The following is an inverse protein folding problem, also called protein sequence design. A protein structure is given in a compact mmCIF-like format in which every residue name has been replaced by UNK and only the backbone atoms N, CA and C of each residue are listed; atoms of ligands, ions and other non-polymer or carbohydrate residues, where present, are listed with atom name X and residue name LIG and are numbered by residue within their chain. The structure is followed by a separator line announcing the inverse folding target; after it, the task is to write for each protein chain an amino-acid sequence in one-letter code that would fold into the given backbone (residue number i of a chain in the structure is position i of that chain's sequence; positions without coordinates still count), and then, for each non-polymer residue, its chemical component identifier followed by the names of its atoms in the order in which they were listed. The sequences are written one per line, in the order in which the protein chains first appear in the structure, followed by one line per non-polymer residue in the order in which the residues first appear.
data_IF_707205523195
#
_entry.id   IF_707205523195
#
_cell.length_a   1.000
_cell.length_b   1.000
_cell.length_c   1.000
_cell.angle_alpha   90.00
_cell.angle_beta   90.00
_cell.angle_gamma   90.00
#
_symmetry.space_group_name_H-M   'P 1'
#
loop_
_entity.id
_entity.type
_entity.pdbx_description
1 polymer ?
#
# COMPACT_ATOMS: atom_id res chain seq x y z
N UNK A 1 -5.57 11.15 -14.97
CA UNK A 1 -6.14 11.68 -14.09
C UNK A 1 -5.08 12.70 -12.58
N UNK A 2 -4.67 11.24 -12.05
CA UNK A 2 -3.65 11.57 -11.29
C UNK A 2 -2.70 12.45 -11.37
N UNK A 3 -1.82 12.10 -12.79
CA UNK A 3 -0.55 12.99 -12.66
C UNK A 3 -0.97 15.03 -12.93
N UNK A 4 -2.01 14.89 -13.36
CA UNK A 4 -2.81 16.07 -13.86
C UNK A 4 -3.04 16.92 -12.50
N UNK A 5 -3.69 15.90 -11.19
CA UNK A 5 -4.61 16.44 -10.31
C UNK A 5 -2.83 16.53 -9.57
N UNK A 6 -2.06 15.82 -9.43
CA UNK A 6 -0.60 16.19 -8.98
C UNK A 6 -0.22 17.81 -9.06
N UNK A 7 -0.32 17.89 -10.55
CA UNK A 7 0.81 18.94 -10.86
C UNK A 7 -0.19 20.27 -10.59
N UNK A 8 -1.79 19.87 -10.48
CA UNK A 8 -2.44 21.06 -10.26
C UNK A 8 -2.39 21.65 -8.64
N UNK A 9 -2.18 20.46 -7.81
CA UNK A 9 -1.89 20.62 -6.11
C UNK A 9 -0.31 21.19 -5.69
N UNK A 10 0.14 21.05 -6.58
CA UNK A 10 2.20 21.41 -6.20
C UNK A 10 2.05 23.01 -6.87
N UNK A 11 1.09 23.37 -8.34
CA UNK A 11 1.19 24.40 -8.66
C UNK A 11 0.24 25.86 -8.79
N UNK A 12 -1.14 25.39 -7.63
CA UNK A 12 -2.45 26.03 -7.69
C UNK A 12 -2.37 26.31 -6.24
N UNK A 13 -2.66 26.72 -5.61
CA UNK A 13 -2.79 27.20 -4.49
C UNK A 13 -4.45 26.87 -3.46
N UNK A 14 -5.50 27.38 -4.47
CA UNK A 14 -6.72 27.17 -4.55
C UNK A 14 -6.90 25.79 -4.73
N UNK A 15 -6.19 25.16 -5.56
CA UNK A 15 -6.66 23.39 -5.69
C UNK A 15 -6.53 22.84 -4.61
N UNK A 16 -5.32 23.69 -4.13
CA UNK A 16 -4.95 22.38 -3.07
C UNK A 16 -5.28 22.81 -1.49
N UNK A 17 -5.55 23.81 -1.49
CA UNK A 17 -6.67 24.27 -0.66
C UNK A 17 -7.90 23.70 -0.38
N UNK A 18 -8.72 23.05 -1.66
CA UNK A 18 -9.68 22.37 -1.76
C UNK A 18 -9.40 21.12 -1.53
N UNK A 19 -8.10 20.65 -2.00
CA UNK A 19 -8.32 19.25 -1.89
C UNK A 19 -7.77 18.69 -0.24
N UNK A 20 -7.15 19.78 0.28
CA UNK A 20 -7.24 19.25 1.92
C UNK A 20 -8.31 19.38 2.46
N UNK A 21 -9.73 20.11 1.86
CA UNK A 21 -11.31 20.51 2.67
C UNK A 21 -11.60 19.28 2.19
N UNK A 22 -11.21 18.33 0.83
CA UNK A 22 -12.06 17.52 0.65
C UNK A 22 -11.38 16.08 1.00
N UNK A 23 -10.26 15.63 1.54
CA UNK A 23 -9.83 15.07 2.19
C UNK A 23 -10.33 15.10 3.57
N UNK A 24 -10.21 16.09 4.53
CA UNK A 24 -11.03 16.07 5.67
C UNK A 24 -12.43 15.95 5.57
N UNK A 25 -13.08 16.27 4.79
CA UNK A 25 -14.87 15.21 4.71
C UNK A 25 -14.51 14.07 4.64
N UNK A 26 -13.67 13.26 3.26
CA UNK A 26 -14.02 11.86 2.78
C UNK A 26 -13.61 11.42 4.58
N UNK A 27 -12.27 11.91 5.08
CA UNK A 27 -12.27 10.96 6.83
C UNK A 27 -13.05 11.27 7.04
N UNK A 28 -14.27 12.26 7.77
CA UNK A 28 -15.36 12.67 8.52
C UNK A 28 -16.56 11.90 7.71
N UNK A 29 -16.38 11.43 6.56
CA UNK A 29 -17.74 11.25 5.92
C UNK A 29 -19.00 12.73 5.91
N UNK A 30 -18.33 13.72 6.15
CA UNK A 30 -18.91 14.97 6.01
C UNK A 30 -19.35 15.63 5.15
N UNK A 31 -19.17 14.67 3.65
CA UNK A 31 -19.69 15.24 2.39
C UNK A 31 -20.59 14.52 1.26
N UNK A 32 -21.60 14.30 1.10
CA UNK A 32 -22.00 12.96 0.33
C UNK A 32 -21.52 13.15 -1.12
N UNK A 33 -21.09 14.57 -1.55
CA UNK A 33 -20.99 14.71 -3.05
C UNK A 33 -19.26 14.28 -2.92
N UNK A 34 -18.31 14.50 -2.19
CA UNK A 34 -16.92 13.68 -1.83
C UNK A 34 -17.46 12.48 -1.72
N UNK A 35 -17.78 11.74 -1.12
CA UNK A 35 -18.25 10.64 -0.79
C UNK A 35 -18.65 9.74 -2.10
N UNK A 36 -19.73 10.29 -2.58
CA UNK A 36 -20.10 9.45 -4.06
C UNK A 36 -19.13 9.43 -4.97
N UNK A 37 -18.37 10.62 -5.49
CA UNK A 37 -17.20 10.73 -6.34
C UNK A 37 -16.34 9.91 -5.66
N UNK A 38 -15.64 9.66 -4.63
CA UNK A 38 -14.82 8.43 -3.79
C UNK A 38 -15.13 7.11 -4.24
N UNK A 39 -16.61 6.90 -3.80
CA UNK A 39 -17.40 5.79 -3.98
C UNK A 39 -16.89 5.24 -5.57
N UNK A 40 -17.40 6.17 -6.55
CA UNK A 40 -16.78 5.72 -8.02
C UNK A 40 -15.71 5.26 -8.27
N UNK A 41 -14.47 5.82 -7.67
CA UNK A 41 -13.19 5.91 -8.03
C UNK A 41 -12.94 4.62 -7.72
N UNK A 42 -13.25 4.31 -6.35
CA UNK A 42 -13.30 3.07 -5.06
C UNK A 42 -13.52 1.79 -6.14
N UNK A 43 -14.97 1.81 -6.61
CA UNK A 43 -15.42 0.61 -7.34
C UNK A 43 -14.78 0.31 -8.24
N UNK A 44 -14.35 1.35 -9.28
CA UNK A 44 -13.35 1.36 -10.28
C UNK A 44 -12.10 0.59 -10.46
N UNK A 45 -11.41 0.95 -8.94
CA UNK A 45 -10.21 0.44 -9.36
C UNK A 45 -10.23 -0.72 -8.39
N UNK A 46 -10.69 -0.95 -7.47
CA UNK A 46 -10.91 -2.31 -7.23
C UNK A 46 -11.24 -3.94 -7.77
N UNK A 47 -12.48 -3.13 -9.35
CA UNK A 47 -12.20 -3.71 -10.38
C UNK A 47 -11.39 -4.37 -11.11
N UNK A 48 -10.55 -2.92 -11.20
CA UNK A 48 -9.15 -3.38 -11.99
C UNK A 48 -8.08 -4.13 -11.26
N UNK A 49 -8.05 -4.11 -9.78
CA UNK A 49 -7.20 -4.85 -9.10
C UNK A 49 -7.69 -6.50 -9.38
N UNK A 50 -8.99 -6.65 -8.71
CA UNK A 50 -9.59 -7.82 -8.85
C UNK A 50 -8.74 -8.83 -10.60
N UNK A 51 -9.12 -7.97 -11.38
CA UNK A 51 -8.94 -8.69 -12.91
C UNK A 51 -7.37 -9.27 -12.55
N UNK A 52 -6.73 -8.15 -11.83
CA UNK A 52 -5.10 -8.42 -12.27
C UNK A 52 -5.05 -9.67 -11.13
N UNK A 53 -5.81 -9.79 -9.55
CA UNK A 53 -5.67 -10.87 -9.03
C UNK A 53 -6.32 -12.21 -9.44
N UNK A 54 -6.97 -12.09 -10.12
CA UNK A 54 -7.67 -13.45 -10.42
C UNK A 54 -6.61 -14.00 -12.19
N UNK A 55 -5.95 -12.95 -12.64
CA UNK A 55 -4.76 -13.63 -13.20
C UNK A 55 -3.52 -14.46 -12.48
N UNK A 56 -3.25 -13.59 -11.24
CA UNK A 56 -2.00 -14.34 -11.00
C UNK A 56 -2.73 -15.61 -9.61
N UNK A 57 -4.25 -15.68 -9.84
CA UNK A 57 -4.63 -17.14 -8.87
C UNK A 57 -4.45 -16.66 -7.67
N UNK A 58 -4.66 -15.08 -7.31
CA UNK A 58 -4.96 -15.28 -5.71
C UNK A 58 -6.12 -15.43 -5.26
N UNK A 59 -6.49 -15.63 -4.10
CA UNK A 59 -7.58 -16.36 -3.28
C UNK A 59 -8.77 -15.35 -3.48
N UNK A 60 -10.24 -15.14 -3.95
CA UNK A 60 -11.18 -14.05 -3.81
C UNK A 60 -11.61 -14.16 -2.45
N UNK A 61 -11.42 -15.08 -1.48
CA UNK A 61 -12.05 -15.75 -0.03
C UNK A 61 -11.23 -14.66 1.09
N UNK A 62 -10.56 -14.08 0.70
CA UNK A 62 -9.85 -12.85 1.32
C UNK A 62 -10.63 -11.61 1.87
N UNK A 63 -10.37 -11.52 3.06
CA UNK A 63 -10.83 -10.41 3.63
C UNK A 63 -10.76 -8.95 3.50
N UNK A 64 -10.56 -7.98 2.70
CA UNK A 64 -10.14 -7.03 2.27
C UNK A 64 -10.36 -5.90 3.04
N UNK A 65 -9.55 -4.62 4.26
CA UNK A 65 -9.79 -3.92 4.40
C UNK A 65 -8.92 -2.64 3.92
N UNK A 66 -9.81 -2.15 2.63
CA UNK A 66 -8.71 -0.69 2.77
C UNK A 66 -8.48 0.31 3.93
N UNK A 67 -8.00 1.26 4.01
CA UNK A 67 -7.49 2.30 4.72
C UNK A 67 -8.49 3.38 5.51
N UNK A 68 -9.69 3.72 4.34
CA UNK A 68 -10.98 4.59 4.67
C UNK A 68 -11.58 3.05 5.76
N UNK A 69 -11.82 1.75 5.68
CA UNK A 69 -12.42 1.10 6.52
C UNK A 69 -11.84 2.09 8.05
N UNK A 70 -10.93 2.35 8.05
CA UNK A 70 -10.60 2.68 9.71
C UNK A 70 -11.01 4.29 9.88
N UNK A 71 -11.78 4.60 9.00
CA UNK A 71 -11.71 6.27 9.35
C UNK A 71 -12.81 6.69 10.68
N UNK A 72 -14.20 5.82 10.57
CA UNK A 72 -14.81 5.30 11.76
C UNK A 72 -14.35 4.71 13.00
N UNK A 73 -12.73 4.57 13.29
CA UNK A 73 -12.49 3.94 14.35
C UNK A 73 -11.64 5.30 14.74
N UNK A 74 -11.23 6.37 14.00
CA UNK A 74 -10.22 7.31 14.47
C UNK A 74 -10.47 8.22 15.94
N UNK A 75 -11.35 8.82 16.19
CA UNK A 75 -12.07 9.13 17.35
C UNK A 75 -12.07 8.22 18.38
N UNK A 76 -11.94 6.84 18.34
CA UNK A 76 -12.54 5.76 19.28
C UNK A 76 -10.59 5.34 19.69
N UNK A 77 -9.83 5.52 18.82
CA UNK A 77 -8.58 5.38 19.10
C UNK A 77 -7.91 6.57 18.99
N UNK A 78 -8.36 7.74 18.90
CA UNK A 78 -7.68 9.14 19.78
C UNK A 78 -8.02 9.01 21.63
N UNK A 79 -9.32 8.51 21.28
CA UNK A 79 -9.40 8.62 23.03
C UNK A 79 -8.60 7.61 23.75
N UNK A 80 -8.72 6.33 23.21
CA UNK A 80 -7.93 5.43 24.45
C UNK A 80 -6.66 5.85 23.94
N UNK A 81 -5.65 6.79 23.13
CA UNK A 81 -4.53 7.21 23.11
C UNK A 81 -4.40 8.83 24.19
N UNK A 82 -5.41 9.06 24.50
CA UNK A 82 -5.36 10.59 25.35
C UNK A 82 -5.51 9.74 26.70
N UNK A 83 -6.58 9.03 26.48
CA UNK A 83 -6.76 8.64 28.31
C UNK A 83 -5.42 7.69 28.94
N UNK A 84 -4.50 7.72 27.63
CA UNK A 84 -2.88 7.00 28.20
C UNK A 84 -2.26 8.46 28.26
N UNK A 85 -2.35 9.60 28.19
CA UNK A 85 -1.20 10.83 27.73
C UNK A 85 -0.51 10.79 26.74
N UNK A 86 -0.85 10.19 25.93
CA UNK A 86 0.14 9.45 24.79
C UNK A 86 -0.40 10.64 23.67
N UNK A 87 -0.96 11.19 23.39
CA UNK A 87 -1.34 12.48 22.45
C UNK A 87 -0.96 14.05 23.21
N UNK A 88 -0.55 14.56 22.29
CA UNK A 88 -0.26 16.42 22.47
C UNK A 88 0.08 16.89 21.69
N UNK A 89 -0.26 18.12 21.21
CA UNK A 89 -0.36 19.23 20.26
C UNK A 89 1.31 19.62 20.34
N UNK A 90 1.71 19.95 19.24
CA UNK A 90 3.11 20.56 19.14
C UNK A 90 3.40 21.62 18.69
N UNK A 91 4.27 22.15 18.33
CA UNK A 91 4.57 23.58 18.29
C UNK A 91 3.90 23.98 17.10
N UNK A 92 4.03 23.28 15.84
CA UNK A 92 3.37 23.41 14.64
C UNK A 92 1.82 23.47 15.21
N UNK A 93 0.91 23.14 15.38
CA UNK A 93 0.04 23.20 15.79
C UNK A 93 -0.81 21.43 15.59
N UNK A 94 0.33 20.78 15.22
CA UNK A 94 -0.10 19.22 15.11
C UNK A 94 -0.69 18.46 16.28
N UNK A 95 -1.67 17.32 16.12
CA UNK A 95 -2.04 16.52 16.97
C UNK A 95 -0.11 15.38 16.88
N UNK A 96 -0.31 14.92 17.78
CA UNK A 96 1.15 14.13 17.63
C UNK A 96 0.66 13.01 18.85
N UNK A 97 1.01 11.77 18.33
CA UNK A 97 1.47 10.65 19.31
C UNK A 97 2.65 10.24 20.05
N UNK A 98 3.00 10.44 21.18
CA UNK A 98 4.50 10.48 21.61
C UNK A 98 4.56 9.48 21.67
N UNK A 99 6.31 9.04 21.71
CA UNK A 99 6.45 7.96 21.58
C UNK A 99 8.12 7.78 22.30
N UNK A 100 8.08 6.94 23.14
CA UNK A 100 9.50 7.06 24.15
C UNK A 100 10.86 7.03 22.85
N UNK A 101 11.90 8.08 23.40
CA UNK A 101 13.20 7.89 22.66
C UNK A 101 12.76 7.75 20.87
N UNK A 102 12.02 8.19 20.49
CA UNK A 102 11.98 8.39 19.21
C UNK A 102 10.91 9.17 18.75
N UNK A 103 11.07 10.02 17.33
CA UNK A 103 10.18 10.98 16.60
C UNK A 103 8.86 10.27 17.43
N UNK A 104 7.95 11.51 17.18
CA UNK A 104 6.36 11.39 17.52
C UNK A 104 5.41 10.88 16.13
N UNK A 105 4.63 10.11 16.36
CA UNK A 105 4.08 9.96 15.00
C UNK A 105 2.74 11.17 14.66
N UNK A 106 2.72 12.02 13.89
CA UNK A 106 1.69 12.87 13.40
C UNK A 106 0.27 12.17 13.40
N UNK A 107 -0.36 12.31 14.13
CA UNK A 107 -1.55 11.89 14.53
C UNK A 107 -2.58 12.85 13.62
N UNK A 108 -2.80 14.30 13.01
CA UNK A 108 -3.62 15.39 12.40
C UNK A 108 -2.69 16.06 11.98
N UNK A 109 -2.75 16.83 11.00
CA UNK A 109 -2.33 17.99 10.32
C UNK A 109 -2.64 18.92 10.94
N UNK A 110 -2.10 20.13 11.03
CA UNK A 110 -2.06 21.80 11.44
C UNK A 110 -3.64 21.90 10.36
N UNK A 111 -3.66 23.51 11.03
CA UNK A 111 -4.82 24.02 10.83
C UNK A 111 -4.83 24.19 9.00
N UNK A 112 -3.54 24.71 8.89
CA UNK A 112 -2.94 25.40 7.23
C UNK A 112 -3.09 24.22 6.71
N UNK A 113 -3.42 23.07 6.87
CA UNK A 113 -3.34 21.58 6.10
C UNK A 113 -4.89 21.01 6.19
N UNK A 114 -5.45 21.83 6.57
CA UNK A 114 -6.93 21.70 6.76
C UNK A 114 -7.32 20.31 7.71
N UNK A 115 -6.47 20.22 9.01
CA UNK A 115 -6.67 18.72 10.16
C UNK A 115 -7.05 17.78 9.52
N UNK A 116 -6.41 17.78 8.49
CA UNK A 116 -6.51 15.75 8.28
C UNK A 116 -5.90 15.01 8.75
N UNK A 117 -6.37 13.95 8.87
CA UNK A 117 -6.22 12.92 9.60
C UNK A 117 -4.74 12.19 8.47
N UNK A 118 -3.51 11.62 8.90
CA UNK A 118 -2.40 10.88 7.93
C UNK A 118 -2.61 9.53 8.03
N UNK A 119 -1.53 8.81 6.97
CA UNK A 119 -1.76 7.46 7.43
C UNK A 119 -1.39 6.74 8.46
N UNK A 120 0.11 7.95 9.20
CA UNK A 120 0.25 7.26 10.58
C UNK A 120 -0.90 6.69 11.33
N UNK A 121 -1.92 7.86 11.24
CA UNK A 121 -3.96 7.67 12.18
C UNK A 121 -4.21 6.28 11.81
N UNK A 122 -4.32 6.12 10.21
CA UNK A 122 -5.32 5.08 9.56
C UNK A 122 -4.30 3.86 10.34
N UNK A 123 -2.96 4.18 10.21
CA UNK A 123 -2.28 2.76 10.52
C UNK A 123 -2.09 2.60 11.96
N UNK A 124 -2.86 3.43 13.00
CA UNK A 124 -2.76 2.93 14.24
C UNK A 124 -4.07 2.52 14.58
N UNK A 125 -4.55 3.08 13.59
CA UNK A 125 -6.89 2.30 13.69
C UNK A 125 -6.51 1.42 13.25
N UNK A 126 -5.64 0.68 12.32
CA UNK A 126 -5.38 -0.57 11.79
C UNK A 126 -5.03 -1.57 12.72
N UNK A 127 -3.84 -1.17 13.27
CA UNK A 127 -3.16 -1.95 14.25
C UNK A 127 -4.06 -2.34 15.49
N UNK A 128 -4.87 -1.45 15.53
CA UNK A 128 -5.75 -1.47 17.37
C UNK A 128 -6.63 -2.37 16.55
N UNK A 129 -7.70 -2.19 15.50
CA UNK A 129 -8.47 -3.25 14.78
C UNK A 129 -7.79 -4.34 14.72
N UNK A 130 -6.87 -4.88 13.98
CA UNK A 130 -6.29 -6.09 13.54
C UNK A 130 -6.09 -6.78 15.05
N UNK A 131 -5.52 -6.20 16.08
CA UNK A 131 -4.83 -6.98 17.49
C UNK A 131 -6.67 -6.85 18.73
N UNK A 132 -6.98 -5.93 18.39
CA UNK A 132 -8.27 -6.22 19.50
C UNK A 132 -9.48 -6.64 19.26
N UNK A 133 -9.56 -6.20 17.79
CA UNK A 133 -11.25 -6.44 17.42
C UNK A 133 -11.22 -7.83 16.30
N UNK A 134 -10.20 -7.96 15.61
CA UNK A 134 -9.72 -9.46 15.16
C UNK A 134 -9.53 -10.07 15.74
N UNK A 135 -8.74 -10.05 16.99
CA UNK A 135 -7.60 -10.63 17.53
C UNK A 135 -6.74 -11.65 16.99
N UNK A 136 -6.08 -10.50 16.04
CA UNK A 136 -5.21 -11.43 15.00
C UNK A 136 -4.12 -11.23 15.90
N UNK A 137 -3.49 -12.70 16.18
CA UNK A 137 -1.95 -13.54 17.01
C UNK A 137 -0.95 -13.03 16.19
N UNK A 138 -0.80 -12.99 14.85
CA UNK A 138 0.21 -12.80 13.78
C UNK A 138 -0.23 -11.85 12.44
N UNK A 139 0.63 -10.52 12.72
CA UNK A 139 0.42 -8.77 12.17
C UNK A 139 1.56 -9.03 11.06
N UNK A 140 1.67 -8.97 9.61
CA UNK A 140 2.61 -8.74 9.15
C UNK A 140 2.40 -8.16 7.98
N UNK A 141 3.15 -6.68 7.92
CA UNK A 141 3.47 -5.81 7.25
C UNK A 141 4.15 -6.02 6.43
N UNK A 142 3.37 -6.29 4.84
CA UNK A 142 4.92 -6.64 3.85
C UNK A 142 4.72 -5.29 2.78
N UNK A 143 5.76 -4.33 3.46
CA UNK A 143 5.90 -3.25 2.95
C UNK A 143 7.68 -2.85 2.34
N UNK A 144 8.38 -1.44 1.73
CA UNK A 144 9.04 -1.51 1.27
C UNK A 144 10.06 -0.81 2.67
N UNK A 145 11.47 -1.36 2.69
CA UNK A 145 12.30 -1.04 3.78
C UNK A 145 12.40 0.36 3.96
N UNK A 146 12.23 1.11 3.17
CA UNK A 146 11.85 2.55 3.45
C UNK A 146 11.01 3.10 4.56
N UNK A 147 10.22 2.19 4.77
CA UNK A 147 8.77 2.24 5.88
C UNK A 147 9.41 1.91 7.34
N UNK A 148 10.55 1.27 7.67
CA UNK A 148 11.20 0.50 8.40
C UNK A 148 11.16 1.42 10.28
N UNK A 149 11.02 2.97 10.05
CA UNK A 149 11.24 3.51 11.37
C UNK A 149 9.66 4.02 11.66
N UNK A 150 8.97 3.82 10.54
CA UNK A 150 7.26 4.06 10.59
C UNK A 150 6.69 2.63 11.60
N UNK A 151 6.90 1.75 10.61
CA UNK A 151 6.84 0.28 11.64
C UNK A 151 7.06 0.11 12.68
N UNK A 152 8.51 0.87 13.40
CA UNK A 152 9.07 0.59 14.42
C UNK A 152 8.15 1.45 15.71
N UNK A 153 7.86 2.51 15.07
CA UNK A 153 7.32 3.49 16.08
C UNK A 153 5.20 3.38 16.14
N UNK A 154 4.85 2.61 14.84
CA UNK A 154 4.09 1.91 14.87
C UNK A 154 3.15 0.91 16.06
N UNK A 155 4.15 -0.05 16.21
CA UNK A 155 4.69 -1.16 17.19
C UNK A 155 4.81 -0.82 18.52
N UNK A 156 5.79 0.28 18.63
CA UNK A 156 6.30 0.97 19.92
C UNK A 156 4.90 1.63 20.19
N UNK A 157 4.10 2.28 19.71
CA UNK A 157 2.73 2.72 20.47
C UNK A 157 1.88 1.67 20.53
N UNK A 158 1.55 0.37 19.86
CA UNK A 158 0.37 -0.95 20.26
C UNK A 158 1.03 -0.90 21.00
N UNK A 159 2.47 -1.46 21.72
CA UNK A 159 2.75 -1.88 23.10
C UNK A 159 2.41 -0.86 23.73
N UNK A 160 3.08 0.41 24.45
CA UNK A 160 2.77 1.60 25.30
C UNK A 160 1.28 1.27 25.42
N UNK A 161 0.60 1.26 24.70
CA UNK A 161 -1.03 1.72 24.55
C UNK A 161 -1.90 -0.23 25.10
N UNK A 162 -1.28 -0.72 24.96
CA UNK A 162 -1.54 -2.50 25.36
C UNK A 162 -2.18 -3.11 24.27
N UNK A 163 -2.35 -2.43 23.16
CA UNK A 163 -2.98 -3.46 22.24
C UNK A 163 -2.25 -4.43 21.32
N UNK A 164 -0.65 -4.54 21.54
CA UNK A 164 -0.07 -5.68 21.46
C UNK A 164 0.86 -6.02 22.69
N UNK A 165 0.70 -7.14 23.09
CA UNK A 165 0.90 -8.36 24.11
C UNK A 165 2.11 -9.37 23.84
N UNK A 166 2.35 -10.05 24.48
CA UNK A 166 3.40 -10.96 24.36
C UNK A 166 2.70 -12.34 23.25
N UNK A 167 1.43 -12.31 23.64
CA UNK A 167 0.44 -13.14 22.65
C UNK A 167 0.62 -12.91 20.86
N UNK A 168 1.06 -11.57 20.50
CA UNK A 168 0.90 -10.82 19.18
C UNK A 168 2.33 -10.84 18.76
N UNK A 169 2.20 -11.48 17.58
CA UNK A 169 3.60 -11.39 16.60
C UNK A 169 3.17 -10.30 15.54
N UNK A 170 4.03 -8.97 15.52
CA UNK A 170 3.84 -7.88 14.46
C UNK A 170 4.85 -8.07 14.17
N UNK A 171 5.18 -7.66 13.04
CA UNK A 171 6.49 -7.60 11.80
C UNK A 171 6.21 -7.17 10.57
N UNK A 172 7.27 -5.66 10.34
CA UNK A 172 7.69 -5.20 9.32
C UNK A 172 8.07 -6.49 8.35
N UNK A 173 7.55 -7.14 7.47
CA UNK A 173 8.39 -7.59 6.52
C UNK A 173 8.96 -7.21 5.35
N UNK A 174 9.41 -6.26 5.39
CA UNK A 174 10.58 -5.62 4.56
C UNK A 174 10.92 -6.26 2.98
N UNK A 175 10.82 -5.20 1.91
CA UNK A 175 11.20 -6.06 0.54
C UNK A 175 11.98 -4.88 0.01
N UNK A 176 12.69 -5.11 -0.78
CA UNK A 176 13.43 -4.17 -2.03
C UNK A 176 13.00 -3.56 -3.02
N UNK A 177 13.13 -2.53 -3.73
CA UNK A 177 12.25 -1.72 -4.36
C UNK A 177 12.69 -2.35 -5.89
N UNK A 178 12.06 -1.98 -6.50
CA UNK A 178 12.29 -2.70 -7.89
C UNK A 178 12.67 -1.38 -8.55
N UNK A 179 13.35 -1.57 -9.16
CA UNK A 179 14.59 -0.43 -9.89
C UNK A 179 14.25 -0.40 -11.60
N UNK A 180 14.34 0.84 -11.98
CA UNK A 180 14.00 0.62 -13.15
C UNK A 180 15.44 0.28 -14.48
N UNK A 181 15.30 0.20 -15.83
CA UNK A 181 16.52 0.13 -16.77
C UNK A 181 17.94 1.23 -16.02
N UNK A 182 17.81 2.15 -15.48
CA UNK A 182 18.89 3.24 -15.14
C UNK A 182 18.92 3.37 -13.96
N UNK A 183 18.83 2.37 -13.05
CA UNK A 183 18.96 1.69 -11.93
C UNK A 183 17.89 3.15 -10.70
N UNK A 184 16.89 4.19 -11.21
CA UNK A 184 16.27 4.63 -10.45
C UNK A 184 14.93 3.95 -9.68
N UNK A 185 14.52 4.13 -8.91
CA UNK A 185 13.22 3.82 -7.88
C UNK A 185 12.04 3.62 -9.33
N UNK A 186 11.39 3.01 -9.64
CA UNK A 186 10.39 3.37 -10.57
C UNK A 186 9.52 3.92 -9.65
N UNK A 187 8.42 5.19 -10.11
CA UNK A 187 7.85 6.04 -9.36
C UNK A 187 6.36 6.00 -10.14
N UNK A 188 5.19 5.30 -9.66
CA UNK A 188 4.14 5.31 -10.19
C UNK A 188 3.81 6.86 -10.96
N UNK A 189 4.00 7.65 -10.00
CA UNK A 189 4.01 9.40 -10.39
C UNK A 189 4.82 9.60 -11.11
N UNK A 190 5.50 9.01 -12.00
CA UNK A 190 6.25 9.82 -13.06
C UNK A 190 5.72 9.12 -14.38
N UNK A 191 4.41 8.06 -14.43
CA UNK A 191 3.55 7.13 -15.56
C UNK A 191 4.87 6.58 -16.44
N UNK A 192 5.84 6.12 -15.47
CA UNK A 192 6.79 5.53 -16.42
C UNK A 192 6.70 4.06 -16.04
N UNK A 193 6.08 3.82 -14.64
CA UNK A 193 6.14 2.26 -14.16
C UNK A 193 5.40 1.46 -15.30
N UNK A 194 5.66 0.58 -15.93
CA UNK A 194 5.05 -0.51 -16.19
C UNK A 194 3.82 -1.03 -15.63
N UNK A 195 2.42 -1.26 -15.96
CA UNK A 195 1.35 -1.63 -15.37
C UNK A 195 1.34 -3.26 -15.50
N UNK A 196 1.10 -4.14 -14.15
CA UNK A 196 1.51 -5.35 -13.72
C UNK A 196 0.84 -6.18 -14.94
N UNK A 197 -0.65 -5.67 -15.13
CA UNK A 197 -1.51 -5.97 -16.27
C UNK A 197 -0.67 -6.10 -17.59
N UNK A 198 0.23 -5.22 -18.19
CA UNK A 198 0.88 -5.29 -18.97
C UNK A 198 2.38 -5.94 -19.16
N UNK A 199 2.76 -6.21 -18.37
CA UNK A 199 3.86 -7.26 -17.79
C UNK A 199 3.23 -8.23 -18.05
N UNK A 200 2.12 -9.31 -17.76
CA UNK A 200 1.28 -10.35 -17.61
C UNK A 200 1.46 -10.03 -19.32
N UNK A 201 0.49 -9.87 -19.54
CA UNK A 201 0.72 -9.55 -21.30
C UNK A 201 1.62 -10.15 -21.69
N UNK A 202 2.65 -9.34 -21.58
CA UNK A 202 3.77 -9.02 -22.85
C UNK A 202 4.63 -10.86 -22.07
N UNK A 203 4.27 -11.30 -20.96
CA UNK A 203 4.85 -12.48 -20.82
C UNK A 203 3.63 -13.63 -21.57
N UNK A 204 2.54 -13.63 -21.72
CA UNK A 204 1.75 -14.60 -22.09
C UNK A 204 2.06 -14.59 -23.48
N UNK A 205 2.36 -13.36 -24.57
CA UNK A 205 2.79 -13.22 -25.47
C UNK A 205 4.43 -13.81 -25.98
N UNK A 206 5.19 -13.88 -25.33
CA UNK A 206 6.30 -14.19 -25.53
C UNK A 206 6.74 -15.98 -25.09
N UNK A 207 5.42 -16.16 -24.16
CA UNK A 207 5.40 -17.59 -23.98
C UNK A 207 4.50 -18.39 -25.54
N UNK A 208 3.54 -17.98 -25.87
CA UNK A 208 2.79 -17.80 -27.39
C UNK A 208 4.01 -17.95 -28.33
N UNK A 209 4.77 -17.32 -28.29
CA UNK A 209 5.72 -17.41 -29.24
C UNK A 209 6.67 -18.38 -28.99
N UNK A 210 7.00 -18.32 -27.96
CA UNK A 210 8.19 -19.96 -27.65
C UNK A 210 7.38 -20.88 -27.79
N UNK A 211 6.13 -21.20 -27.62
CA UNK A 211 5.45 -22.60 -28.35
C UNK A 211 5.69 -22.52 -29.52
N UNK A 212 5.25 -21.71 -30.22
CA UNK A 212 5.13 -22.03 -31.70
C UNK A 212 6.41 -22.07 -32.28
N UNK A 213 7.16 -21.28 -31.90
CA UNK A 213 8.68 -21.63 -32.36
C UNK A 213 9.24 -23.02 -32.06
N UNK A 214 8.95 -23.86 -30.96
CA UNK A 214 9.42 -25.40 -30.68
C UNK A 214 8.45 -26.32 -31.53
N UNK A 215 7.35 -25.57 -32.02
CA UNK A 215 6.49 -26.58 -32.74
C UNK A 215 5.64 -27.60 -31.32
N UNK A 216 5.30 -26.56 -30.15
CA UNK A 216 4.49 -27.03 -29.54
C UNK A 216 3.20 -26.60 -29.26
N UNK A 217 2.43 -27.74 -29.87
CA UNK A 217 0.94 -27.11 -29.19
C UNK A 217 0.52 -26.91 -27.63
N UNK A 218 -0.04 -25.71 -27.46
CA UNK A 218 -0.52 -25.17 -26.31
C UNK A 218 -1.76 -24.76 -25.51
N UNK A 219 -2.52 -25.16 -24.72
CA UNK A 219 -3.69 -24.67 -24.69
C UNK A 219 -3.40 -22.79 -24.22
N UNK A 220 -4.20 -22.48 -24.34
CA UNK A 220 -3.94 -21.03 -23.85
C UNK A 220 -3.91 -21.07 -22.24
N UNK A 221 -4.67 -21.66 -21.23
CA UNK A 221 -4.81 -22.13 -20.22
C UNK A 221 -3.22 -22.34 -19.98
N UNK A 222 -2.22 -23.49 -20.43
CA UNK A 222 -0.93 -24.41 -19.80
C UNK A 222 -0.06 -22.31 -20.67
N UNK A 223 -0.33 -21.61 -21.42
CA UNK A 223 0.30 -20.27 -22.32
C UNK A 223 0.57 -19.40 -20.89
N UNK A 224 -0.80 -19.37 -20.23
CA UNK A 224 -0.82 -18.49 -18.67
C UNK A 224 -0.30 -18.82 -17.66
N UNK A 225 -0.58 -20.31 -17.92
CA UNK A 225 0.38 -20.50 -16.45
C UNK A 225 1.72 -20.88 -16.38
N UNK A 226 2.02 -20.88 -17.34
CA UNK A 226 3.95 -20.89 -17.66
C UNK A 226 4.48 -19.59 -17.91
N UNK A 227 3.49 -18.64 -18.11
CA UNK A 227 3.85 -17.11 -18.27
C UNK A 227 3.58 -16.61 -16.69
N UNK A 228 2.76 -16.72 -16.01
CA UNK A 228 2.50 -16.60 -14.71
C UNK A 228 3.77 -16.95 -13.53
N UNK A 229 3.73 -18.15 -13.73
CA UNK A 229 4.03 -19.45 -13.31
C UNK A 229 6.25 -18.35 -13.04
N UNK A 230 6.67 -17.86 -14.41
CA UNK A 230 8.17 -17.52 -14.40
C UNK A 230 8.00 -16.25 -14.19
N UNK A 231 6.99 -15.27 -13.94
CA UNK A 231 6.98 -13.58 -13.22
C UNK A 231 7.03 -13.88 -11.51
N UNK A 232 6.30 -14.92 -11.34
CA UNK A 232 6.06 -15.27 -10.06
C UNK A 232 7.51 -15.57 -9.35
N UNK A 233 8.21 -16.71 -10.17
CA UNK A 233 9.11 -17.44 -9.75
C UNK A 233 10.46 -16.37 -9.95
N UNK A 234 10.75 -15.19 -11.27
CA UNK A 234 11.63 -14.52 -11.03
C UNK A 234 11.57 -13.37 -10.02
N UNK A 235 10.43 -12.87 -9.67
CA UNK A 235 10.33 -11.56 -8.41
C UNK A 235 11.01 -12.57 -7.36
N UNK A 236 9.83 -13.95 -7.01
CA UNK A 236 10.49 -14.59 -5.24
C UNK A 236 11.78 -14.92 -5.48
N UNK A 237 12.79 -15.45 -6.28
CA UNK A 237 13.86 -16.01 -6.84
C UNK A 237 14.88 -15.47 -5.99
N UNK A 238 14.23 -13.48 -6.23
CA UNK A 238 15.47 -12.54 -5.27
C UNK A 238 15.32 -13.32 -4.12
N UNK A 239 16.15 -12.38 -3.52
CA UNK A 239 16.12 -12.17 -1.91
C UNK A 239 15.50 -11.22 -1.63
N UNK A 240 14.41 -11.29 -0.81
CA UNK A 240 13.36 -10.44 -0.54
C UNK A 240 13.99 -8.87 -0.14
N UNK A 241 15.14 -8.66 0.40
CA UNK A 241 15.57 -7.21 0.85
C UNK A 241 16.45 -7.01 -0.34
N UNK A 242 17.07 -7.63 -1.23
CA UNK A 242 17.62 -6.95 -2.30
C UNK A 242 16.75 -5.62 -3.37
N UNK A 243 17.28 -4.65 -3.54
CA UNK A 243 16.57 -3.89 -4.77
C UNK A 243 17.27 -4.64 -6.25
N UNK A 244 16.34 -4.80 -7.41
CA UNK A 244 16.79 -5.50 -8.39
C UNK A 244 16.00 -4.73 -9.44
N UNK A 245 16.74 -4.63 -10.71
CA UNK A 245 16.30 -4.14 -12.02
C UNK A 245 15.16 -5.34 -12.77
N UNK A 246 13.83 -4.51 -12.82
CA UNK A 246 12.99 -4.82 -13.96
C UNK A 246 13.96 -5.45 -15.08
N UNK A 247 13.82 -6.73 -15.64
CA UNK A 247 14.45 -6.83 -17.13
C UNK A 247 13.52 -8.29 -17.28
N UNK A 248 12.74 -7.70 -18.33
CA UNK A 248 11.50 -8.89 -18.94
C UNK A 248 12.09 -9.91 -19.77
N UNK A 249 13.52 -9.52 -20.52
CA UNK A 249 14.35 -10.74 -20.72
C UNK A 249 14.79 -11.81 -19.83
N UNK A 250 15.26 -11.38 -19.34
CA UNK A 250 15.87 -12.30 -17.82
C UNK A 250 14.82 -12.87 -17.16
N UNK A 251 13.42 -12.31 -17.39
CA UNK A 251 12.35 -12.72 -16.43
C UNK A 251 11.87 -14.33 -17.48
N UNK A 252 11.85 -14.00 -18.58
CA UNK A 252 10.77 -14.93 -19.43
C UNK A 252 11.93 -16.02 -20.07
N UNK A 253 13.02 -15.98 -19.73
CA UNK A 253 14.65 -17.25 -20.13
C UNK A 253 13.83 -18.26 -19.46
N UNK A 254 13.83 -19.36 -20.83
CA UNK A 254 13.75 -20.70 -20.42
C UNK A 254 15.13 -21.35 -19.66
N UNK A 255 15.87 -20.82 -19.62
CA UNK A 255 16.85 -21.40 -18.93
C UNK A 255 17.77 -20.65 -17.80
N UNK A 256 18.73 -21.33 -16.44
CA UNK A 256 19.14 -21.22 -15.95
C UNK A 256 18.04 -21.10 -14.56
N UNK A 257 18.38 -20.00 -13.73
CA UNK A 257 17.75 -20.02 -11.99
C UNK A 257 15.95 -19.00 -12.31
N UNK A 258 15.21 -19.37 -13.62
CA UNK A 258 14.42 -18.38 -13.87
C UNK A 258 13.18 -19.18 -13.75
#
# INVERSE_FOLDING_TARGET
IYILAREAFDNNDDFKECAYVRTKELQENSNEYTTAIWTSIYKNSINAYNKVYARLNISENLNVYGESHYYKYINHVESLLTDKNMISVDAEGRKIVNITNTNPIIFEKSQDRGNSYTYGTTDLCALWYRSTQLKCEEIYYVVDEGQSLHFKQLFTVGKDAGWLTEQHQSKHVAFGILLGKDGKRLKSRDGRAPKLSDVIDEGIDYVTEMFATKNTNATDDKISKVAIGSIKYYDLSKSRSTNYKFDFDNMMQSTGNT
#
